data_IF_277107595507
#
_entry.id   IF_277107595507
#
_cell.length_a   1.000
_cell.length_b   1.000
_cell.length_c   1.000
_cell.angle_alpha   90.00
_cell.angle_beta   90.00
_cell.angle_gamma   90.00
#
_symmetry.space_group_name_H-M   'P 1'
#
loop_
_entity.id
_entity.type
_entity.pdbx_description
1 polymer ?
#
# COMPACT_ATOMS: atom_id res chain seq x y z
N UNK A 1 18.35 2.10 5.40
CA UNK A 1 18.29 2.14 3.86
C UNK A 1 18.48 3.45 2.91
N UNK A 2 19.35 3.81 2.14
CA UNK A 2 19.35 4.85 1.58
C UNK A 2 17.90 4.88 1.10
N UNK A 3 17.59 6.04 0.77
CA UNK A 3 16.47 6.49 -0.09
C UNK A 3 15.88 5.77 -1.36
N UNK A 4 17.17 6.04 -1.86
CA UNK A 4 17.35 5.18 -3.25
C UNK A 4 16.89 3.44 -3.29
N UNK A 5 17.06 2.98 -1.96
CA UNK A 5 16.81 1.44 -1.69
C UNK A 5 15.58 1.19 -1.80
N UNK A 6 14.74 2.53 -0.77
CA UNK A 6 13.17 2.39 -0.21
C UNK A 6 12.49 2.98 -2.23
N UNK A 7 13.04 3.86 -2.84
CA UNK A 7 12.25 4.21 -3.74
C UNK A 7 12.19 2.86 -4.86
N UNK A 8 13.58 2.07 -5.33
CA UNK A 8 13.22 1.00 -6.19
C UNK A 8 12.67 0.44 -5.81
N UNK A 9 12.42 -0.15 -4.67
CA UNK A 9 10.99 -1.34 -3.59
C UNK A 9 9.94 -0.82 -4.27
N UNK A 10 9.88 0.48 -4.37
CA UNK A 10 8.07 1.09 -4.31
C UNK A 10 8.26 0.58 -5.33
N UNK A 11 8.77 0.92 -6.32
CA UNK A 11 9.10 0.79 -8.16
C UNK A 11 8.97 -0.41 -8.44
N UNK A 12 9.55 -1.44 -7.75
CA UNK A 12 9.58 -2.56 -8.28
C UNK A 12 8.36 -3.30 -7.98
N UNK A 13 7.90 -2.61 -6.70
CA UNK A 13 6.73 -3.22 -6.27
C UNK A 13 5.12 -3.26 -7.23
N UNK A 14 5.52 -1.78 -7.37
CA UNK A 14 4.33 -1.48 -8.80
C UNK A 14 4.83 -2.05 -10.09
N UNK A 15 5.62 -2.43 -10.95
CA UNK A 15 6.12 -3.04 -11.36
C UNK A 15 5.74 -4.14 -11.69
N UNK A 16 5.45 -5.02 -10.20
CA UNK A 16 4.41 -6.64 -9.85
C UNK A 16 3.47 -6.58 -10.99
N UNK A 17 2.44 -5.27 -10.24
CA UNK A 17 0.58 -5.59 -10.18
C UNK A 17 0.62 -6.38 -11.15
N UNK A 18 0.82 -5.73 -12.31
CA UNK A 18 0.04 -6.37 -13.39
C UNK A 18 0.37 -8.40 -13.39
N UNK A 19 0.91 -8.97 -12.83
CA UNK A 19 0.91 -10.30 -12.65
C UNK A 19 -0.17 -10.60 -11.74
N UNK A 20 -1.01 -9.93 -11.18
CA UNK A 20 -1.91 -10.00 -10.24
C UNK A 20 -3.54 -9.14 -11.16
N UNK A 21 -3.57 -9.27 -12.08
CA UNK A 21 -4.72 -8.81 -12.81
C UNK A 21 -5.70 -10.06 -12.77
N UNK A 22 -6.71 -9.60 -12.12
CA UNK A 22 -7.89 -11.02 -11.84
C UNK A 22 -7.46 -11.45 -10.06
N UNK A 23 -6.76 -11.08 -9.74
CA UNK A 23 -6.80 -11.90 -8.57
C UNK A 23 -7.54 -10.90 -7.49
N UNK A 24 -8.33 -11.63 -6.65
CA UNK A 24 -9.20 -11.06 -5.17
C UNK A 24 -7.82 -10.13 -4.36
N UNK A 25 -7.70 -8.70 -4.73
CA UNK A 25 -7.02 -7.85 -3.59
C UNK A 25 -8.39 -7.36 -2.72
N UNK A 26 -6.94 -8.04 -1.50
CA UNK A 26 -7.59 -7.45 -0.26
C UNK A 26 -6.60 -6.36 0.43
N UNK A 27 -7.11 -5.12 1.16
CA UNK A 27 -6.01 -4.31 1.57
C UNK A 27 -6.96 -3.45 2.91
N UNK A 28 -5.62 -4.01 3.85
CA UNK A 28 -6.69 -3.07 5.37
C UNK A 28 -5.47 -1.89 5.26
N UNK A 29 -6.35 -0.93 5.92
CA UNK A 29 -5.49 0.47 6.35
C UNK A 29 -5.74 0.72 8.12
N UNK A 30 -4.69 1.39 8.50
CA UNK A 30 -5.00 1.66 9.30
C UNK A 30 -4.27 2.74 9.66
N UNK A 31 -4.95 3.78 10.52
CA UNK A 31 -4.31 5.40 11.13
C UNK A 31 -3.79 4.86 12.36
N UNK A 32 -2.81 5.53 12.06
CA UNK A 32 -1.81 5.12 13.88
C UNK A 32 -1.28 6.63 13.96
N UNK A 33 -1.23 6.93 15.19
CA UNK A 33 -0.38 8.54 15.94
C UNK A 33 1.13 8.12 16.54
N UNK A 34 1.16 6.84 16.91
CA UNK A 34 2.46 6.44 17.38
C UNK A 34 2.85 5.38 16.76
N UNK A 35 4.01 5.48 16.07
CA UNK A 35 4.57 3.98 14.97
C UNK A 35 4.89 3.48 15.73
N UNK A 36 5.76 3.34 16.76
CA UNK A 36 6.45 2.62 17.89
C UNK A 36 5.54 1.69 18.74
N UNK A 37 4.40 2.52 19.37
CA UNK A 37 3.18 1.39 19.96
C UNK A 37 2.19 1.10 19.11
N UNK A 38 2.29 -0.01 18.22
CA UNK A 38 1.29 -0.20 16.76
C UNK A 38 0.55 -1.42 17.67
N UNK A 39 -1.31 -0.72 18.22
CA UNK A 39 -1.91 -0.81 18.94
C UNK A 39 -3.55 -1.31 18.66
N UNK A 40 -3.64 -2.56 18.15
CA UNK A 40 -4.72 -2.78 17.61
C UNK A 40 -6.04 -2.21 18.10
N UNK A 41 -5.78 -1.89 19.58
CA UNK A 41 -7.47 -0.93 20.53
C UNK A 41 -7.34 0.10 19.70
N UNK A 42 -6.14 0.74 19.31
CA UNK A 42 -6.74 2.36 19.20
C UNK A 42 -6.31 2.63 18.10
N UNK A 43 -6.24 1.61 16.73
CA UNK A 43 -6.03 2.03 15.32
C UNK A 43 -7.31 1.43 14.97
N UNK A 44 -8.11 2.58 14.08
CA UNK A 44 -9.42 2.28 13.23
C UNK A 44 -8.97 1.49 11.84
N UNK A 45 -9.59 0.40 11.70
CA UNK A 45 -9.53 -0.26 10.36
C UNK A 45 -10.13 -0.13 9.44
N UNK A 46 -9.96 0.07 8.25
CA UNK A 46 -10.52 -0.62 7.08
C UNK A 46 -10.34 -1.45 6.04
N UNK A 47 -11.46 -2.53 5.89
CA UNK A 47 -11.38 -3.49 4.86
C UNK A 47 -11.81 -3.10 3.60
N UNK A 48 -11.17 -2.97 2.66
CA UNK A 48 -11.14 -3.13 1.02
C UNK A 48 -11.05 -3.94 -0.06
N UNK A 49 -11.63 -4.95 -0.40
CA UNK A 49 -11.82 -6.02 -1.09
C UNK A 49 -12.37 -5.99 -2.86
N UNK A 50 -11.50 -6.24 -3.65
CA UNK A 50 -11.94 -5.92 -4.80
C UNK A 50 -11.33 -7.45 -5.99
N UNK A 51 -11.48 -7.46 -6.95
CA UNK A 51 -10.93 -8.39 -8.53
C UNK A 51 -10.10 -6.80 -8.90
N UNK A 52 -9.11 -7.21 -8.90
CA UNK A 52 -7.60 -6.32 -9.53
C UNK A 52 -8.40 -6.46 -11.23
N UNK A 53 -8.67 -5.45 -11.71
CA UNK A 53 -8.90 -5.06 -12.69
C UNK A 53 -7.10 -4.56 -13.53
N UNK A 54 -6.99 -3.60 -13.08
CA UNK A 54 -5.69 -2.97 -14.04
C UNK A 54 -4.73 -1.72 -12.59
N UNK A 55 -3.49 -1.10 -13.17
CA UNK A 55 -3.25 -0.35 -12.14
C UNK A 55 -2.37 0.57 -12.81
N UNK A 56 -2.24 1.99 -12.26
CA UNK A 56 -1.45 3.18 -13.29
C UNK A 56 -0.84 4.26 -11.98
N UNK A 57 0.13 4.47 -12.58
CA UNK A 57 1.43 5.28 -12.32
C UNK A 57 0.90 6.95 -13.06
N UNK A 58 1.00 7.35 -12.03
CA UNK A 58 0.90 9.29 -12.51
C UNK A 58 1.73 9.48 -11.75
N UNK A 59 3.16 10.00 -12.55
CA UNK A 59 4.32 10.40 -12.27
C UNK A 59 3.71 12.12 -11.64
N UNK A 60 2.86 13.19 -11.66
CA UNK A 60 2.74 14.02 -10.83
C UNK A 60 2.30 13.96 -9.63
N UNK A 61 2.79 14.46 -8.87
CA UNK A 61 2.55 13.67 -7.56
C UNK A 61 2.80 12.58 -6.81
N UNK A 62 3.29 11.53 -7.64
CA UNK A 62 3.57 10.25 -7.43
C UNK A 62 2.85 9.55 -6.37
N UNK A 63 1.33 9.09 -7.38
CA UNK A 63 0.51 8.40 -7.07
C UNK A 63 0.22 7.06 -7.69
N UNK A 64 0.31 6.17 -7.15
CA UNK A 64 -0.16 4.71 -7.94
C UNK A 64 -1.58 4.40 -7.51
N UNK A 65 -2.39 3.66 -8.35
CA UNK A 65 -3.60 3.35 -8.99
C UNK A 65 -3.95 1.99 -8.61
N UNK A 66 -4.68 1.05 -8.32
CA UNK A 66 -5.51 0.23 -8.49
C UNK A 66 -6.96 -0.25 -8.44
N UNK A 67 -7.43 -0.59 -10.05
CA UNK A 67 -8.67 -0.03 -10.11
C UNK A 67 -9.51 -1.66 -9.73
N UNK A 68 -10.84 -1.47 -9.35
CA UNK A 68 -11.94 -2.76 -9.31
C UNK A 68 -12.54 -2.45 -10.07
N UNK A 69 -14.00 -3.32 -10.01
CA UNK A 69 -14.78 -3.07 -10.45
C UNK A 69 -15.58 -1.65 -10.60
N UNK A 70 -15.41 -1.02 -9.15
CA UNK A 70 -16.62 -0.40 -8.73
C UNK A 70 -15.51 0.83 -8.06
N UNK A 71 -14.55 0.62 -8.01
CA UNK A 71 -13.80 1.29 -7.01
C UNK A 71 -12.18 1.18 -7.64
N UNK A 72 -11.61 2.28 -7.15
CA UNK A 72 -10.19 2.89 -7.40
C UNK A 72 -9.27 2.98 -5.75
N UNK A 73 -8.74 1.98 -5.85
CA UNK A 73 -6.87 2.71 -4.67
C UNK A 73 -6.25 3.18 -4.89
N UNK A 74 -5.73 4.35 -3.98
CA UNK A 74 -4.59 5.06 -4.43
C UNK A 74 -3.78 5.26 -3.08
N UNK A 75 -2.65 5.20 -3.59
CA UNK A 75 -1.28 4.98 -2.62
C UNK A 75 -0.86 6.53 -3.37
N UNK A 76 0.28 6.66 -2.13
CA UNK A 76 0.96 7.91 -1.60
C UNK A 76 2.27 7.17 -2.10
N UNK A 77 2.90 7.57 -3.17
CA UNK A 77 4.29 6.92 -3.12
C UNK A 77 5.21 7.89 -2.21
N UNK A 78 5.10 9.00 -2.59
CA UNK A 78 6.12 10.00 -1.82
C UNK A 78 6.11 9.89 -0.43
N UNK A 79 4.77 9.56 0.09
CA UNK A 79 4.80 9.39 1.57
C UNK A 79 5.23 8.02 2.05
N UNK A 80 5.42 7.20 1.33
CA UNK A 80 6.07 6.00 1.69
C UNK A 80 7.19 6.45 2.40
N UNK A 81 7.43 6.03 3.85
CA UNK A 81 8.64 5.85 4.31
C UNK A 81 9.12 4.13 4.95
N UNK A 82 8.31 2.99 4.82
CA UNK A 82 8.92 1.87 5.00
C UNK A 82 7.85 0.70 4.25
N UNK A 83 8.28 0.00 3.06
CA UNK A 83 7.87 -1.08 2.30
C UNK A 83 8.37 -2.50 2.77
N UNK A 84 7.88 -3.31 3.09
CA UNK A 84 7.84 -5.04 3.22
C UNK A 84 6.94 -5.70 2.79
N UNK A 85 7.73 -6.51 1.94
CA UNK A 85 6.83 -8.24 1.77
C UNK A 85 6.83 -8.73 2.75
N UNK A 86 5.61 -9.35 3.58
CA UNK A 86 5.40 -10.34 4.02
C UNK A 86 4.81 -11.58 3.87
N UNK A 87 4.63 -11.67 2.59
CA UNK A 87 4.42 -13.21 1.96
C UNK A 87 4.87 -13.28 0.39
N UNK A 88 4.18 -14.16 -0.04
CA UNK A 88 4.73 -14.54 -1.89
C UNK A 88 3.77 -13.21 -2.33
N UNK A 89 2.49 -12.97 -2.16
CA UNK A 89 2.17 -12.16 -2.56
C UNK A 89 1.02 -10.58 -1.46
N UNK A 90 2.10 -10.55 -0.75
CA UNK A 90 0.86 -9.83 0.92
C UNK A 90 1.97 -8.78 0.57
N UNK A 91 1.65 -7.70 1.24
CA UNK A 91 2.65 -6.47 1.20
C UNK A 91 2.50 -5.58 2.58
N UNK A 92 3.38 -4.87 3.09
CA UNK A 92 2.88 -3.77 4.04
C UNK A 92 3.58 -2.97 3.70
N UNK A 93 3.31 -1.50 3.89
CA UNK A 93 3.81 -0.25 4.01
C UNK A 93 3.45 0.57 5.08
N UNK A 94 3.99 1.42 5.10
CA UNK A 94 4.11 3.09 5.79
C UNK A 94 4.06 4.50 5.40
N UNK A 95 3.01 4.60 5.02
CA UNK A 95 2.87 6.01 4.88
C UNK A 95 3.23 7.05 6.10
N UNK A 96 3.97 8.08 5.66
CA UNK A 96 3.68 9.01 6.61
C UNK A 96 3.10 10.39 5.90
N UNK A 97 1.94 10.73 7.21
CA UNK A 97 1.49 12.06 6.46
C UNK A 97 1.56 13.35 7.08
N UNK A 98 2.07 13.32 8.79
CA UNK A 98 2.71 14.74 9.29
C UNK A 98 3.44 13.78 10.19
N UNK A 99 4.01 14.80 11.09
CA UNK A 99 5.06 14.53 11.69
C UNK A 99 4.36 12.97 13.17
N UNK A 100 3.41 12.94 13.28
CA UNK A 100 2.58 12.13 14.60
C UNK A 100 1.02 11.01 13.68
N UNK A 101 1.02 11.47 12.15
CA UNK A 101 0.47 10.91 11.50
C UNK A 101 0.60 9.84 10.45
N UNK A 102 0.20 8.59 10.92
CA UNK A 102 1.03 7.71 9.59
C UNK A 102 -0.92 6.65 9.27
N UNK A 103 -0.44 5.96 8.23
CA UNK A 103 -0.75 4.96 7.57
C UNK A 103 -0.61 3.78 7.52
N UNK A 104 -0.81 2.57 8.24
CA UNK A 104 -0.17 1.01 7.82
C UNK A 104 -1.13 1.03 7.04
N UNK A 105 -0.30 0.33 5.19
CA UNK A 105 -1.39 -0.50 4.72
C UNK A 105 -0.92 -1.76 4.24
N UNK A 106 -1.92 -3.22 4.17
CA UNK A 106 -1.45 -4.29 3.92
C UNK A 106 -2.16 -4.53 2.79
N UNK A 107 -1.46 -5.06 1.70
CA UNK A 107 -2.00 -5.30 0.25
C UNK A 107 -1.76 -7.05 0.88
N UNK A 108 -2.84 -7.71 0.05
CA UNK A 108 -2.80 -9.08 -0.07
C UNK A 108 -3.20 -9.36 -1.80
N UNK A 109 -2.65 -10.66 -2.65
CA UNK A 109 -3.31 -10.54 -3.67
C UNK A 109 -3.44 -11.76 -3.51
N UNK A 110 -4.58 -12.93 -3.53
CA UNK A 110 -5.11 -13.69 -3.43
C UNK A 110 -5.86 -14.53 -4.97
N UNK A 111 -5.25 -15.95 -5.19
CA UNK A 111 -5.67 -16.39 -6.81
C UNK A 111 -7.21 -16.73 -6.45
#
# INVERSE_FOLDING_TARGET
MSNQNLENAILSFFEEIPKYYGYKTEISEGLITDIQNFNAKTTTWNLSEFSLIRSAYRVEGNRFMMEGSKMYYEIAAEHIISLKKTGSNAYEFIEQYSANVFRMTKICFLE
#
